data_IF_104536125722
#
_entry.id   IF_104536125722
#
_cell.length_a   1.000
_cell.length_b   1.000
_cell.length_c   1.000
_cell.angle_alpha   90.00
_cell.angle_beta   90.00
_cell.angle_gamma   90.00
#
_symmetry.space_group_name_H-M   'P 1'
#
loop_
_entity.id
_entity.type
_entity.pdbx_description
1 polymer ?
#
# COMPACT_ATOMS: atom_id res chain seq x y z
N UNK A 1 42.31 -62.12 10.23
CA UNK A 1 41.72 -62.15 11.78
C UNK A 1 40.78 -60.77 11.46
N UNK A 2 39.34 -61.04 11.55
CA UNK A 2 38.70 -59.53 11.23
C UNK A 2 37.89 -59.34 12.26
N UNK A 3 37.86 -58.22 13.15
CA UNK A 3 37.19 -58.78 14.55
C UNK A 3 35.82 -57.21 14.09
N UNK A 4 35.03 -57.96 13.46
CA UNK A 4 33.71 -56.96 13.20
C UNK A 4 32.80 -56.90 14.66
N UNK A 5 32.96 -55.48 15.23
CA UNK A 5 31.99 -54.90 16.39
C UNK A 5 30.44 -54.45 15.75
N UNK A 6 29.75 -55.13 15.90
CA UNK A 6 28.36 -55.02 15.53
C UNK A 6 27.89 -53.93 16.68
N UNK A 7 27.47 -52.19 16.64
CA UNK A 7 27.27 -51.75 17.82
C UNK A 7 25.62 -50.96 17.33
N UNK A 8 24.63 -52.07 18.61
CA UNK A 8 23.32 -51.84 18.45
C UNK A 8 22.74 -50.66 18.91
N UNK A 9 22.75 -49.35 17.84
CA UNK A 9 22.00 -48.50 18.45
C UNK A 9 20.61 -48.40 19.02
N UNK A 10 20.26 -48.75 19.96
CA UNK A 10 19.22 -48.35 20.47
C UNK A 10 18.33 -47.21 20.48
N UNK A 11 16.96 -46.95 19.67
CA UNK A 11 16.47 -45.90 19.73
C UNK A 11 15.56 -45.66 20.62
N UNK A 12 15.60 -44.44 21.59
CA UNK A 12 14.33 -44.32 22.47
C UNK A 12 13.54 -43.31 21.88
N UNK A 13 12.26 -43.83 21.41
CA UNK A 13 11.12 -43.07 21.55
C UNK A 13 10.77 -41.98 22.37
N UNK A 14 11.47 -40.89 22.99
CA UNK A 14 11.03 -39.82 23.92
C UNK A 14 9.42 -39.64 23.12
N UNK A 15 8.60 -40.04 24.07
CA UNK A 15 7.16 -39.26 24.29
C UNK A 15 7.12 -37.93 24.85
N UNK A 16 6.26 -37.11 23.51
CA UNK A 16 6.31 -35.44 24.22
C UNK A 16 5.25 -36.09 25.41
N UNK A 17 5.66 -34.67 26.34
CA UNK A 17 4.61 -34.38 27.55
C UNK A 17 3.35 -34.27 27.02
N UNK A 18 2.10 -34.24 27.25
CA UNK A 18 1.28 -33.96 26.93
C UNK A 18 0.83 -32.37 27.58
N UNK A 19 1.04 -31.34 27.07
CA UNK A 19 0.91 -29.90 27.78
C UNK A 19 -0.87 -29.48 27.77
N UNK A 20 -1.56 -29.97 28.53
CA UNK A 20 -2.70 -29.56 29.16
C UNK A 20 -3.18 -28.28 28.74
N UNK A 21 -2.41 -27.10 28.07
CA UNK A 21 -2.78 -25.61 27.97
C UNK A 21 -3.42 -25.74 26.17
N UNK A 22 -3.30 -26.55 25.17
CA UNK A 22 -4.29 -26.80 24.26
C UNK A 22 -5.53 -27.48 24.33
N UNK A 23 -5.77 -28.08 25.49
CA UNK A 23 -7.16 -28.72 25.35
C UNK A 23 -7.80 -27.07 26.09
N UNK A 24 -6.98 -26.79 27.03
CA UNK A 24 -8.26 -25.52 27.87
C UNK A 24 -8.13 -24.33 26.91
N UNK A 25 -7.45 -24.02 25.96
CA UNK A 25 -7.46 -22.96 25.34
C UNK A 25 -9.01 -23.04 24.08
N UNK A 26 -8.96 -24.74 23.74
CA UNK A 26 -9.88 -24.99 22.90
C UNK A 26 -11.22 -25.13 23.70
N UNK A 27 -11.22 -25.40 25.09
CA UNK A 27 -12.59 -25.39 25.90
C UNK A 27 -12.94 -24.09 25.88
N UNK A 28 -12.39 -22.98 25.91
CA UNK A 28 -12.42 -21.54 26.10
C UNK A 28 -13.58 -20.82 25.07
N UNK A 29 -12.28 -21.03 23.47
CA UNK A 29 -12.77 -21.14 22.41
C UNK A 29 -14.54 -21.53 22.27
N UNK A 30 -14.85 -23.06 22.81
CA UNK A 30 -16.16 -23.54 22.49
C UNK A 30 -17.22 -22.51 23.19
N UNK A 31 -16.85 -22.57 24.51
CA UNK A 31 -17.69 -21.82 25.47
C UNK A 31 -17.96 -20.33 25.10
N UNK A 32 -16.92 -19.50 24.17
CA UNK A 32 -17.54 -18.54 23.88
C UNK A 32 -18.17 -18.39 22.45
N UNK A 33 -17.55 -19.22 21.96
CA UNK A 33 -19.14 -19.78 20.35
C UNK A 33 -20.35 -19.58 21.07
N UNK A 34 -20.79 -20.65 22.09
CA UNK A 34 -21.50 -21.08 22.81
C UNK A 34 -22.38 -20.15 23.48
N UNK A 35 -21.76 -19.37 23.74
CA UNK A 35 -22.10 -17.67 24.41
C UNK A 35 -22.53 -17.07 23.15
N UNK A 36 -21.98 -16.53 21.86
CA UNK A 36 -22.47 -15.97 21.33
C UNK A 36 -23.79 -17.04 20.55
N UNK A 37 -23.93 -18.02 20.45
CA UNK A 37 -25.11 -18.67 19.93
C UNK A 37 -26.33 -18.48 20.56
N UNK A 38 -26.38 -18.45 22.06
CA UNK A 38 -27.00 -18.03 23.11
C UNK A 38 -27.72 -17.15 23.48
N UNK A 39 -26.99 -15.81 22.42
CA UNK A 39 -27.54 -14.41 22.69
C UNK A 39 -27.38 -13.76 21.81
N UNK A 40 -28.95 -13.84 20.86
CA UNK A 40 -28.95 -12.90 19.71
C UNK A 40 -28.84 -11.73 19.18
N UNK A 41 -29.09 -11.14 20.64
CA UNK A 41 -28.18 -9.75 20.42
C UNK A 41 -26.44 -9.68 20.63
N UNK A 42 -25.61 -10.49 20.91
CA UNK A 42 -24.40 -10.39 20.68
C UNK A 42 -24.15 -10.68 19.21
N UNK A 43 -25.11 -11.69 18.32
CA UNK A 43 -25.16 -12.47 17.33
C UNK A 43 -25.34 -11.00 15.99
N UNK A 44 -25.96 -10.03 16.49
CA UNK A 44 -26.49 -8.94 15.97
C UNK A 44 -25.25 -7.65 16.14
N UNK A 45 -24.54 -7.32 17.22
CA UNK A 45 -23.73 -7.00 17.50
C UNK A 45 -22.00 -7.35 16.80
N UNK A 46 -22.20 -8.94 16.80
CA UNK A 46 -20.48 -9.51 15.93
C UNK A 46 -20.65 -9.16 14.50
N UNK A 47 -22.02 -9.56 13.69
CA UNK A 47 -21.88 -9.69 12.60
C UNK A 47 -22.77 -8.10 12.08
N UNK A 48 -22.75 -7.30 12.80
CA UNK A 48 -22.99 -5.81 12.31
C UNK A 48 -21.73 -4.85 12.61
N UNK A 49 -20.70 -5.70 12.85
CA UNK A 49 -19.41 -4.90 12.77
C UNK A 49 -19.29 -4.74 11.33
N UNK A 50 -19.66 -5.55 10.33
CA UNK A 50 -19.69 -6.13 8.64
C UNK A 50 -20.54 -5.49 7.86
N UNK A 51 -20.36 -3.83 8.12
CA UNK A 51 -21.44 -2.90 7.13
C UNK A 51 -20.45 -3.42 5.33
N UNK A 52 -21.59 -3.49 4.73
CA UNK A 52 -21.64 -3.33 3.14
C UNK A 52 -21.51 -1.85 3.09
N UNK A 53 -20.69 -1.19 2.43
CA UNK A 53 -20.83 -0.02 2.07
C UNK A 53 -21.08 0.25 0.58
N UNK A 54 -22.76 1.06 0.86
CA UNK A 54 -23.51 1.28 0.05
C UNK A 54 -22.92 2.82 -0.94
N UNK A 55 -22.98 2.73 -2.28
CA UNK A 55 -22.53 3.50 -3.03
C UNK A 55 -23.42 4.29 -3.61
N UNK A 56 -24.06 5.44 -2.93
CA UNK A 56 -24.67 6.50 -3.66
C UNK A 56 -24.24 7.42 -4.04
N UNK A 57 -24.80 7.48 -5.50
CA UNK A 57 -23.97 8.32 -6.39
C UNK A 57 -25.33 9.75 -6.06
N UNK A 58 -25.06 11.10 -6.75
CA UNK A 58 -25.93 11.90 -6.74
C UNK A 58 -25.19 13.25 -7.85
N UNK A 59 -25.90 12.76 -8.75
CA UNK A 59 -25.22 14.33 -9.83
C UNK A 59 -26.10 15.13 -9.44
N UNK A 60 -26.02 16.27 -9.89
CA UNK A 60 -26.49 17.28 -9.83
C UNK A 60 -25.97 18.45 -11.01
N UNK A 61 -26.78 18.82 -11.88
CA UNK A 61 -26.99 19.78 -12.79
C UNK A 61 -26.81 21.27 -12.30
N UNK A 62 -26.35 22.68 -13.15
CA UNK A 62 -27.02 23.21 -13.62
C UNK A 62 -26.08 24.87 -13.53
N UNK A 63 -25.67 24.93 -14.80
CA UNK A 63 -26.14 25.88 -15.81
C UNK A 63 -26.53 27.24 -15.61
N UNK A 64 -26.00 28.26 -16.10
CA UNK A 64 -26.56 29.54 -16.90
C UNK A 64 -26.11 30.92 -16.52
N UNK A 65 -25.12 31.53 -17.13
CA UNK A 65 -25.45 33.61 -17.60
C UNK A 65 -23.78 33.77 -17.26
N UNK A 66 -23.31 34.73 -17.39
CA UNK A 66 -23.80 35.62 -18.93
C UNK A 66 -22.40 36.08 -19.30
N UNK A 67 -22.95 36.41 -21.04
CA UNK A 67 -21.96 37.37 -21.68
C UNK A 67 -21.98 38.83 -21.02
N UNK A 68 -20.72 39.33 -21.10
CA UNK A 68 -20.65 40.87 -21.23
C UNK A 68 -19.35 40.69 -22.21
N UNK A 69 -19.52 41.56 -23.24
CA UNK A 69 -18.66 42.37 -24.27
C UNK A 69 -18.35 43.57 -24.24
N UNK A 70 -17.10 44.22 -24.45
CA UNK A 70 -17.19 45.74 -24.65
C UNK A 70 -16.52 45.59 -26.22
N UNK A 71 -17.05 46.80 -26.81
CA UNK A 71 -17.12 47.42 -28.15
C UNK A 71 -15.68 48.01 -28.16
N UNK A 72 -15.13 48.21 -29.77
CA UNK A 72 -13.95 48.53 -30.33
C UNK A 72 -13.82 50.30 -29.80
N UNK A 73 -12.23 50.55 -30.14
CA UNK A 73 -11.91 51.67 -31.07
C UNK A 73 -10.74 51.96 -31.55
N UNK A 74 -10.66 52.12 -32.65
CA UNK A 74 -9.55 52.76 -33.24
C UNK A 74 -7.94 52.02 -33.67
N UNK A 75 -8.01 51.26 -35.00
CA UNK A 75 -6.79 51.58 -35.89
C UNK A 75 -5.67 51.96 -35.77
N UNK A 76 -4.58 51.61 -36.36
CA UNK A 76 -3.23 52.09 -36.99
C UNK A 76 -3.14 51.17 -37.88
N UNK A 77 -2.98 51.35 -39.35
CA UNK A 77 -2.13 51.07 -40.36
C UNK A 77 -1.23 51.72 -40.11
N UNK A 78 0.60 50.58 -40.37
CA UNK A 78 1.75 50.89 -40.68
C UNK A 78 2.15 50.02 -41.42
N UNK A 79 2.38 50.07 -42.93
CA UNK A 79 2.86 49.28 -44.14
C UNK A 79 4.28 49.18 -43.28
N UNK A 80 5.05 47.67 -43.56
CA UNK A 80 6.53 47.74 -43.55
C UNK A 80 6.40 46.15 -44.23
N UNK A 81 7.18 46.69 -45.64
CA UNK A 81 7.60 45.52 -46.70
C UNK A 81 7.50 44.14 -46.80
N UNK A 82 6.97 43.67 -47.94
CA UNK A 82 6.69 42.65 -48.76
C UNK A 82 8.39 41.85 -48.84
N UNK A 83 8.79 40.79 -48.03
CA UNK A 83 9.57 39.84 -48.61
C UNK A 83 9.53 38.79 -48.00
N UNK A 84 9.93 38.04 -49.45
CA UNK A 84 9.66 36.82 -49.84
C UNK A 84 10.16 35.45 -48.73
N UNK A 85 8.71 35.17 -48.62
CA UNK A 85 8.77 33.85 -47.24
C UNK A 85 9.68 32.82 -47.50
N UNK A 86 10.97 32.68 -46.66
CA UNK A 86 12.06 31.47 -46.42
C UNK A 86 11.20 30.43 -45.69
N UNK A 87 11.16 29.81 -46.29
CA UNK A 87 10.64 28.65 -45.58
C UNK A 87 11.18 28.37 -43.92
N UNK A 88 9.80 28.57 -43.17
CA UNK A 88 10.08 28.41 -41.54
C UNK A 88 10.09 26.80 -41.06
N UNK A 89 11.76 26.57 -40.84
CA UNK A 89 12.12 24.92 -40.47
C UNK A 89 10.43 24.43 -39.57
N UNK A 90 9.67 23.71 -40.17
CA UNK A 90 8.51 22.75 -39.40
C UNK A 90 9.09 22.77 -38.24
N UNK A 91 8.10 23.58 -36.89
CA UNK A 91 8.81 22.75 -35.29
C UNK A 91 8.35 21.51 -34.88
N UNK A 92 8.93 20.62 -34.28
CA UNK A 92 9.63 19.12 -34.01
C UNK A 92 7.82 18.96 -33.44
N UNK A 93 7.53 18.28 -34.36
CA UNK A 93 5.93 17.75 -33.83
C UNK A 93 6.02 17.35 -32.08
N UNK A 94 4.97 17.72 -31.65
CA UNK A 94 5.00 18.04 -30.33
C UNK A 94 4.53 16.48 -29.90
N UNK A 95 4.65 15.96 -28.88
CA UNK A 95 4.36 14.41 -28.50
C UNK A 95 2.79 15.03 -28.01
N UNK A 96 1.79 14.81 -28.03
CA UNK A 96 0.50 14.75 -27.75
C UNK A 96 -0.22 13.70 -26.91
N UNK A 97 1.13 12.66 -26.21
CA UNK A 97 0.48 11.68 -25.44
C UNK A 97 -0.06 12.18 -24.36
N UNK A 98 -0.59 11.78 -24.06
CA UNK A 98 -1.06 11.82 -22.39
C UNK A 98 -0.35 11.17 -21.61
N UNK A 99 0.79 11.80 -20.35
CA UNK A 99 1.25 11.11 -19.07
C UNK A 99 0.24 10.83 -18.09
N UNK A 100 0.53 9.79 -17.09
CA UNK A 100 -0.33 9.53 -16.05
C UNK A 100 0.23 9.53 -15.12
N UNK A 101 0.21 10.50 -14.11
CA UNK A 101 1.27 10.59 -12.52
C UNK A 101 0.26 10.18 -11.56
N UNK A 102 1.09 9.43 -10.41
CA UNK A 102 0.39 8.94 -9.47
C UNK A 102 1.63 10.07 -8.14
N UNK A 103 0.83 10.69 -7.37
CA UNK A 103 1.09 10.95 -6.14
C UNK A 103 0.68 10.51 -5.30
N UNK A 104 1.49 10.09 -4.43
CA UNK A 104 1.34 9.65 -2.34
C UNK A 104 1.69 10.63 -1.78
N UNK A 105 1.57 10.54 -0.72
CA UNK A 105 1.76 11.38 0.00
C UNK A 105 2.79 10.63 1.29
N UNK A 106 2.97 10.76 2.39
CA UNK A 106 4.05 10.24 3.06
C UNK A 106 4.44 8.50 3.15
N UNK A 107 5.57 8.27 3.38
CA UNK A 107 5.85 6.99 3.58
C UNK A 107 6.53 7.29 4.80
N UNK A 108 6.08 6.87 5.99
CA UNK A 108 6.66 6.82 7.02
C UNK A 108 6.86 5.74 8.19
N UNK A 109 8.06 5.56 8.26
CA UNK A 109 7.99 4.07 9.17
C UNK A 109 8.28 4.36 10.56
N UNK A 110 7.35 4.58 10.67
CA UNK A 110 7.19 4.16 12.44
C UNK A 110 7.57 3.11 13.14
N UNK A 111 8.10 3.14 14.73
CA UNK A 111 8.29 1.62 15.46
C UNK A 111 7.22 0.45 14.10
N UNK A 112 5.78 0.41 14.58
CA UNK A 112 4.80 -0.59 14.67
C UNK A 112 4.52 -0.78 12.98
N UNK A 113 4.90 0.28 12.05
CA UNK A 113 5.00 -0.39 10.52
C UNK A 113 7.03 -0.85 10.21
N UNK A 114 7.47 -0.98 11.03
CA UNK A 114 9.21 -1.25 11.15
C UNK A 114 8.73 -3.00 11.42
N UNK A 115 7.44 -3.30 12.23
CA UNK A 115 7.91 -4.44 13.14
C UNK A 115 7.01 -5.26 12.10
N UNK A 116 5.82 -4.26 11.53
CA UNK A 116 4.86 -5.18 10.53
C UNK A 116 5.70 -5.56 9.24
N UNK A 117 7.04 -5.10 9.00
CA UNK A 117 7.24 -5.18 7.51
C UNK A 117 8.70 -6.25 7.89
N UNK A 118 8.76 -7.02 9.14
CA UNK A 118 9.95 -7.58 10.01
C UNK A 118 9.67 -9.20 9.42
N UNK A 119 10.82 -9.81 8.50
CA UNK A 119 10.38 -11.25 8.25
C UNK A 119 11.09 -12.25 9.27
N UNK A 120 10.64 -13.56 8.90
CA UNK A 120 11.57 -15.02 10.31
C UNK A 120 12.70 -15.43 9.40
N UNK A 121 13.30 -14.79 8.01
CA UNK A 121 14.34 -14.97 7.51
C UNK A 121 15.03 -13.89 7.84
N UNK A 122 16.45 -14.15 7.74
CA UNK A 122 17.81 -13.66 8.04
C UNK A 122 18.50 -14.07 7.04
N UNK A 123 19.29 -12.83 6.28
CA UNK A 123 20.39 -13.19 5.61
C UNK A 123 21.78 -12.45 6.48
N UNK A 124 22.36 -13.74 6.62
CA UNK A 124 23.88 -13.58 7.42
C UNK A 124 24.14 -12.61 8.23
N UNK A 125 22.91 -13.25 9.24
CA UNK A 125 22.51 -12.65 10.70
C UNK A 125 21.90 -11.45 10.84
N UNK A 126 21.56 -10.72 9.75
CA UNK A 126 20.45 -9.50 9.68
C UNK A 126 19.07 -9.91 9.39
N UNK A 127 18.46 -8.86 9.98
CA UNK A 127 17.16 -9.19 9.55
C UNK A 127 16.64 -8.59 8.48
N UNK A 128 15.59 -9.40 7.87
CA UNK A 128 15.10 -8.70 6.51
C UNK A 128 13.58 -8.17 6.53
N UNK A 129 13.21 -7.70 5.75
CA UNK A 129 12.26 -6.88 6.06
C UNK A 129 11.11 -6.71 4.75
N UNK A 130 10.07 -7.17 4.78
CA UNK A 130 8.98 -7.20 3.49
C UNK A 130 7.72 -6.29 3.54
N UNK A 131 7.60 -5.06 3.36
CA UNK A 131 6.63 -4.27 2.82
C UNK A 131 5.71 -4.25 1.85
N UNK A 132 6.12 -5.49 0.91
CA UNK A 132 4.80 -5.56 0.03
C UNK A 132 3.72 -5.48 0.31
N UNK A 133 3.23 -6.54 1.43
CA UNK A 133 1.31 -6.44 2.51
C UNK A 133 0.98 -5.34 2.45
N UNK A 134 1.47 -4.13 2.94
CA UNK A 134 1.34 -2.75 2.86
C UNK A 134 0.76 -2.26 1.68
N UNK A 135 1.22 -2.38 0.76
CA UNK A 135 0.81 -1.67 -0.30
C UNK A 135 -0.19 -2.23 -1.81
N UNK A 136 -0.65 -4.05 -0.70
CA UNK A 136 -1.70 -4.52 -1.84
C UNK A 136 -2.72 -4.07 -2.40
N UNK A 137 -3.41 -3.28 -1.44
CA UNK A 137 -5.09 -2.89 -1.96
C UNK A 137 -4.62 -1.59 -2.34
N UNK A 138 -3.06 -0.73 -2.54
CA UNK A 138 -3.15 0.42 -3.43
C UNK A 138 -2.39 0.23 -4.72
N UNK A 139 -1.41 -1.20 -4.67
CA UNK A 139 -0.65 -1.21 -6.01
C UNK A 139 -1.50 -1.10 -7.43
N UNK A 140 -2.78 -1.71 -7.65
CA UNK A 140 -3.24 -1.52 -9.19
C UNK A 140 -3.31 -0.20 -9.80
N UNK A 141 -3.50 1.18 -8.37
CA UNK A 141 -3.45 2.50 -8.56
C UNK A 141 -2.18 3.09 -9.11
N UNK A 142 -0.66 2.55 -8.51
CA UNK A 142 0.31 2.99 -8.67
C UNK A 142 0.95 2.29 -10.08
N UNK A 143 0.58 1.08 -9.81
CA UNK A 143 0.62 0.41 -11.35
C UNK A 143 0.05 0.73 -12.43
N UNK A 144 -1.18 1.83 -12.34
CA UNK A 144 -1.36 2.38 -13.48
C UNK A 144 -0.65 3.47 -13.95
N UNK A 145 -0.21 4.10 -13.58
CA UNK A 145 1.12 5.54 -13.25
C UNK A 145 2.40 4.98 -14.51
N UNK A 146 2.02 5.96 -15.62
CA UNK A 146 3.74 6.44 -16.01
C UNK A 146 4.54 6.63 -15.31
N UNK A 147 4.25 7.30 -14.36
CA UNK A 147 5.26 7.83 -13.31
C UNK A 147 4.60 8.06 -11.40
N UNK A 148 5.05 7.04 -10.87
CA UNK A 148 4.42 7.28 -9.34
C UNK A 148 5.61 7.99 -8.65
N UNK A 149 4.96 9.03 -7.79
CA UNK A 149 6.04 10.05 -6.63
C UNK A 149 5.56 9.28 -5.31
N UNK A 150 6.35 9.68 -4.29
CA UNK A 150 6.24 9.55 -2.81
C UNK A 150 6.73 10.51 -2.26
N UNK A 151 6.01 11.19 -1.02
CA UNK A 151 7.07 11.68 0.22
C UNK A 151 7.69 10.89 0.70
N UNK A 152 9.34 10.24 0.81
CA UNK A 152 9.69 9.17 2.02
C UNK A 152 10.28 10.53 3.39
N UNK A 153 8.90 10.16 4.58
CA UNK A 153 9.61 10.65 6.04
C UNK A 153 10.30 9.28 6.99
N UNK A 154 11.52 9.17 6.73
CA UNK A 154 11.73 8.12 7.67
C UNK A 154 13.48 8.03 7.51
N UNK A 155 14.11 7.60 8.38
CA UNK A 155 15.45 7.53 8.72
C UNK A 155 16.57 6.86 7.96
N UNK A 156 17.04 6.80 7.25
CA UNK A 156 18.21 5.69 6.47
C UNK A 156 19.28 5.98 7.33
N UNK A 157 19.72 5.98 8.25
CA UNK A 157 20.73 5.43 8.87
C UNK A 157 20.98 4.39 9.44
N UNK A 158 20.80 3.38 9.08
CA UNK A 158 21.06 1.80 9.34
C UNK A 158 20.51 0.85 10.35
N UNK A 159 20.53 -0.41 10.35
CA UNK A 159 20.21 -1.29 11.50
C UNK A 159 20.92 -1.00 12.83
N UNK A 160 20.42 -0.76 13.98
CA UNK A 160 19.08 -1.46 13.90
C UNK A 160 18.12 -0.36 14.00
N UNK A 161 17.13 -0.79 12.83
CA UNK A 161 15.96 0.28 12.65
C UNK A 161 14.76 0.73 13.74
N UNK A 162 14.80 1.83 14.26
CA UNK A 162 13.54 2.43 15.40
C UNK A 162 12.80 2.87 14.94
N UNK A 163 11.70 3.43 15.40
CA UNK A 163 10.75 4.51 14.98
C UNK A 163 10.92 5.86 16.53
N UNK A 164 10.19 6.56 16.97
CA UNK A 164 10.29 7.31 17.95
C UNK A 164 10.45 6.87 19.28
N UNK A 165 11.65 7.12 20.29
CA UNK A 165 12.07 8.66 20.16
C UNK A 165 13.49 8.56 19.24
N UNK A 166 14.10 7.22 18.90
CA UNK A 166 15.20 7.72 18.03
C UNK A 166 15.07 6.71 16.57
N UNK A 167 15.07 8.09 16.31
CA UNK A 167 14.99 7.53 14.37
C UNK A 167 16.01 6.79 14.11
N UNK A 168 16.48 5.38 13.05
CA UNK A 168 17.65 5.08 12.46
C UNK A 168 17.20 4.26 11.68
#
# INVERSE_FOLDING_TARGET
MNQFQSQKKSSSRQRRPYRLTGPIILLVILLFLMLIQSSPELRKTVLGLVRPVETTGMTSVGESGQTTEPQATASQTESVDESEPTPIPTAPALFDEPITLAAVGDIILHQAVIDGGLTDDEDKGQKNYDFTPAFQYVAPIIQAADLSICNFEGTLAGPPFTGFPLFS
#
